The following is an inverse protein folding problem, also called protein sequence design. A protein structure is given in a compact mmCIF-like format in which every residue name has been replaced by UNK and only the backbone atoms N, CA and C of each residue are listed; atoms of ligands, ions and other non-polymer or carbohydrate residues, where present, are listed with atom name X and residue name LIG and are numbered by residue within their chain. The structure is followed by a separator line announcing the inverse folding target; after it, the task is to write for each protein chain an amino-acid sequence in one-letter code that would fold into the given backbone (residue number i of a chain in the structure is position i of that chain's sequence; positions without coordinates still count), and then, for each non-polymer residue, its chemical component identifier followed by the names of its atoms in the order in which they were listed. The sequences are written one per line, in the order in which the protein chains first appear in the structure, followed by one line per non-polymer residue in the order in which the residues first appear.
data_IF_429722860772
#
_entry.id   IF_429722860772
#
_cell.length_a   1.000
_cell.length_b   1.000
_cell.length_c   1.000
_cell.angle_alpha   90.00
_cell.angle_beta   90.00
_cell.angle_gamma   90.00
#
_symmetry.space_group_name_H-M   'P 1'
#
loop_
_entity.id
_entity.type
_entity.pdbx_description
1 polymer ?
#
# COMPACT_ATOMS: atom_id res chain seq x y z
N UNK A 1 1.97 -5.71 -5.29
CA UNK A 1 1.50 -4.56 -5.56
C UNK A 1 2.14 -3.47 -4.88
N UNK A 2 3.31 -3.17 -5.18
CA UNK A 2 3.90 -2.27 -4.84
C UNK A 2 3.83 -0.86 -5.71
N UNK A 3 2.89 -0.12 -5.37
CA UNK A 3 2.42 0.77 -6.60
C UNK A 3 3.81 1.77 -6.57
N UNK A 4 4.50 2.00 -5.71
CA UNK A 4 5.94 3.00 -5.26
C UNK A 4 7.50 2.19 -6.29
N UNK A 5 7.01 1.36 -5.89
CA UNK A 5 8.11 0.16 -6.88
C UNK A 5 7.73 0.54 -8.14
N UNK A 6 6.80 -0.23 -8.97
CA UNK A 6 5.96 0.40 -10.14
C UNK A 6 6.53 1.36 -10.53
N UNK A 7 5.79 2.31 -10.27
CA UNK A 7 6.61 3.74 -10.50
C UNK A 7 7.42 3.89 -10.82
N UNK A 8 8.28 3.52 -9.68
CA UNK A 8 10.38 3.51 -9.76
C UNK A 8 10.90 3.01 -10.68
N UNK A 9 10.30 1.93 -11.04
CA UNK A 9 10.56 0.84 -12.58
C UNK A 9 9.90 1.49 -13.98
N UNK A 10 9.68 2.70 -13.61
CA UNK A 10 8.97 2.85 -15.11
C UNK A 10 7.62 2.21 -15.67
N UNK A 11 6.53 1.36 -14.03
CA UNK A 11 5.56 0.18 -14.73
C UNK A 11 4.81 0.80 -14.17
N UNK A 12 4.26 2.25 -14.39
CA UNK A 12 3.05 3.04 -13.89
C UNK A 12 1.37 3.11 -14.85
N UNK A 13 1.47 2.40 -15.89
CA UNK A 13 0.62 2.13 -16.33
C UNK A 13 -0.67 1.08 -15.75
N UNK A 14 -1.28 1.19 -14.66
CA UNK A 14 -1.32 0.08 -14.32
C UNK A 14 -2.78 0.64 -13.71
N UNK A 15 -4.30 0.34 -13.82
CA UNK A 15 -5.39 1.45 -13.70
C UNK A 15 -5.61 1.39 -11.83
N UNK A 16 -4.66 0.24 -11.31
CA UNK A 16 -4.57 0.48 -9.79
C UNK A 16 -3.98 1.26 -9.10
N UNK A 17 -3.00 1.81 -10.05
CA UNK A 17 -1.94 2.94 -9.86
C UNK A 17 -2.75 4.67 -9.99
N UNK A 18 -3.48 4.30 -11.29
CA UNK A 18 -4.30 5.78 -11.68
C UNK A 18 -5.55 6.00 -10.42
N UNK A 19 -5.76 4.95 -9.97
CA UNK A 19 -6.95 4.77 -8.82
C UNK A 19 -6.32 5.38 -7.61
N UNK A 20 -4.93 5.48 -7.36
CA UNK A 20 -4.56 6.10 -6.08
C UNK A 20 -3.94 7.69 -6.05
N UNK A 21 -4.38 8.02 -7.59
CA UNK A 21 -3.56 9.12 -8.03
C UNK A 21 -5.23 9.94 -8.37
N UNK A 22 -6.31 9.86 -8.63
CA UNK A 22 -7.57 10.48 -9.28
C UNK A 22 -7.78 11.57 -7.84
N UNK A 23 -7.52 11.31 -7.11
CA UNK A 23 -7.75 12.14 -5.74
C UNK A 23 -6.80 13.66 -6.16
N UNK A 24 -5.73 13.35 -6.06
CA UNK A 24 -4.96 14.49 -6.58
C UNK A 24 -5.12 15.30 -7.61
N UNK A 25 -5.40 16.99 -7.46
CA UNK A 25 -5.26 18.13 -8.40
C UNK A 25 -3.79 18.32 -8.90
N UNK A 26 -3.46 19.37 -9.13
CA UNK A 26 -1.97 20.04 -9.49
C UNK A 26 -1.56 20.74 -8.15
N UNK A 27 -0.05 20.32 -7.66
CA UNK A 27 0.49 20.99 -6.71
C UNK A 27 1.05 20.08 -5.97
N UNK A 28 1.11 20.40 -4.88
CA UNK A 28 2.37 19.46 -3.56
C UNK A 28 1.44 18.54 -2.73
N UNK A 29 1.43 17.28 -2.35
CA UNK A 29 0.35 17.01 -1.56
C UNK A 29 1.89 16.01 -0.91
N UNK A 30 1.58 15.58 0.35
CA UNK A 30 2.25 14.36 1.56
C UNK A 30 2.01 13.50 0.92
N UNK A 31 2.91 12.28 0.67
CA UNK A 31 2.94 10.90 0.51
C UNK A 31 2.96 10.20 1.46
N UNK A 32 2.76 8.78 0.94
CA UNK A 32 3.48 7.26 2.38
C UNK A 32 4.72 7.60 2.59
N UNK A 33 4.83 7.84 4.25
CA UNK A 33 6.01 7.38 5.29
C UNK A 33 5.49 6.19 6.07
N UNK A 34 6.87 5.20 5.76
CA UNK A 34 7.21 4.11 6.56
C UNK A 34 8.04 4.82 7.54
N UNK A 35 7.92 3.66 8.84
CA UNK A 35 9.58 3.34 9.24
C UNK A 35 9.79 2.58 9.73
N UNK A 36 10.67 1.75 9.45
CA UNK A 36 11.72 0.47 9.97
C UNK A 36 12.85 0.44 10.76
N UNK A 37 12.09 -0.71 12.18
CA UNK A 37 13.39 -0.79 13.17
C UNK A 37 13.66 -2.20 13.17
N UNK A 38 14.99 -1.91 13.04
CA UNK A 38 15.62 -3.83 13.29
C UNK A 38 16.45 -3.88 14.44
N UNK A 39 15.41 -4.62 15.34
CA UNK A 39 16.27 -5.14 16.53
C UNK A 39 16.15 -7.01 16.49
N UNK A 40 15.40 -7.53 17.44
CA UNK A 40 14.92 -8.71 17.25
C UNK A 40 14.06 -8.88 16.84
N UNK A 41 13.47 -8.40 15.85
CA UNK A 41 12.10 -8.47 14.71
C UNK A 41 12.80 -7.33 14.20
N UNK A 42 11.75 -7.43 12.65
CA UNK A 42 11.86 -5.77 12.28
C UNK A 42 10.46 -5.31 12.18
N UNK A 43 10.15 -4.43 12.80
CA UNK A 43 9.12 -3.65 13.24
C UNK A 43 8.40 -2.49 12.39
N UNK A 44 7.91 -2.74 11.66
CA UNK A 44 7.11 -1.01 10.85
C UNK A 44 5.93 -0.60 11.23
N UNK A 45 6.42 0.98 10.81
CA UNK A 45 4.82 1.14 11.18
C UNK A 45 4.87 2.41 10.30
N UNK A 46 3.40 2.44 9.90
CA UNK A 46 2.97 3.72 9.03
C UNK A 46 2.02 4.23 8.14
N UNK A 47 1.99 5.43 7.10
CA UNK A 47 0.48 5.43 6.25
C UNK A 47 -0.14 3.93 5.73
N UNK A 48 -1.49 4.71 6.21
CA UNK A 48 -2.42 3.41 5.12
C UNK A 48 -2.04 2.89 3.59
N UNK A 49 -1.58 3.90 2.75
CA UNK A 49 -0.96 3.65 1.40
C UNK A 49 -0.43 2.29 1.37
N UNK A 50 0.41 1.96 2.64
CA UNK A 50 1.09 0.84 2.88
C UNK A 50 0.99 -0.50 2.90
N UNK A 51 -0.31 -0.21 3.13
CA UNK A 51 -1.09 -1.23 4.09
C UNK A 51 -1.19 -3.01 2.99
N UNK A 52 -1.40 -2.31 2.12
CA UNK A 52 -1.86 -3.63 0.84
C UNK A 52 -0.18 -4.12 0.57
N UNK A 53 1.09 -3.37 0.51
CA UNK A 53 2.12 -3.70 0.26
C UNK A 53 2.75 -4.83 1.08
N UNK A 54 2.50 -3.93 2.74
CA UNK A 54 2.75 -5.12 3.98
C UNK A 54 2.07 -5.85 3.76
N UNK A 55 0.68 -5.95 4.09
CA UNK A 55 -0.18 -7.10 3.51
C UNK A 55 0.08 -8.33 2.94
N UNK A 56 0.26 -7.55 1.93
CA UNK A 56 0.98 -9.10 0.70
C UNK A 56 2.44 -9.51 0.61
N UNK A 57 3.35 -9.15 1.57
CA UNK A 57 4.67 -9.15 1.41
C UNK A 57 4.58 -10.25 2.83
N UNK A 58 3.76 -9.95 3.48
CA UNK A 58 3.31 -11.08 4.61
C UNK A 58 2.76 -11.77 3.96
N UNK A 59 2.14 -12.53 3.35
CA UNK A 59 0.96 -13.54 2.51
C UNK A 59 1.71 -14.09 1.85
N UNK A 60 2.74 -13.51 1.29
CA UNK A 60 3.86 -14.48 0.42
C UNK A 60 5.05 -14.88 0.70
N UNK A 61 5.06 -14.22 1.86
CA UNK A 61 6.45 -14.84 2.84
C UNK A 61 6.27 -15.50 3.70
N UNK A 62 4.72 -16.04 4.00
CA UNK A 62 4.45 -16.79 4.51
C UNK A 62 4.28 -19.01 4.18
N UNK A 63 5.11 -18.93 3.64
CA UNK A 63 4.85 -20.29 2.75
C UNK A 63 4.94 -21.56 3.73
N UNK A 64 5.35 -21.22 5.03
CA UNK A 64 5.50 -22.20 6.19
C UNK A 64 4.13 -21.95 7.22
N UNK A 65 4.01 -20.82 7.56
CA UNK A 65 2.97 -20.10 8.20
C UNK A 65 1.21 -20.72 8.54
N UNK A 66 1.39 -21.39 7.79
CA UNK A 66 -0.08 -22.54 7.67
C UNK A 66 -1.18 -20.93 8.06
N UNK A 67 -2.15 -21.17 8.72
CA UNK A 67 -3.35 -20.40 8.73
C UNK A 67 -3.02 -19.08 9.30
N UNK A 68 -3.90 -17.92 9.07
CA UNK A 68 -3.53 -16.54 9.32
C UNK A 68 -5.63 -16.57 10.24
N UNK A 69 -4.94 -15.93 11.25
CA UNK A 69 -6.19 -15.32 11.96
C UNK A 69 -6.09 -13.75 11.51
N UNK A 70 -7.98 -13.65 10.56
CA UNK A 70 -7.59 -12.35 9.98
C UNK A 70 -9.12 -11.48 10.23
N UNK A 71 -8.74 -9.90 10.65
CA UNK A 71 -10.15 -9.38 11.03
C UNK A 71 -9.66 -8.01 10.52
N UNK A 72 -10.73 -7.57 9.93
CA UNK A 72 -10.92 -6.43 9.85
C UNK A 72 -11.76 -5.87 8.17
N UNK A 73 -11.76 -5.03 7.42
CA UNK A 73 -12.80 -4.63 6.39
C UNK A 73 -11.59 -4.45 5.10
N UNK A 74 -12.34 -5.10 3.83
CA UNK A 74 -12.06 -4.61 2.58
C UNK A 74 -12.92 -3.51 2.00
N UNK A 75 -11.86 -2.48 1.51
CA UNK A 75 -13.00 -1.63 1.16
C UNK A 75 -12.73 -1.31 -0.54
N UNK A 76 -13.71 -1.41 -1.53
CA UNK A 76 -13.46 -1.73 -2.94
C UNK A 76 -14.25 -0.17 -3.57
N UNK A 77 -14.07 0.21 -4.62
CA UNK A 77 -15.11 1.09 -5.71
C UNK A 77 -15.28 -0.42 -6.90
N UNK A 78 -15.44 -1.39 -6.92
CA UNK A 78 -15.78 -2.24 -7.64
C UNK A 78 -16.27 -3.63 -7.01
N UNK A 79 -17.53 -3.74 -7.54
CA UNK A 79 -18.13 -4.95 -6.62
C UNK A 79 -17.27 -5.98 -6.41
N UNK A 80 -17.11 -7.09 -5.74
CA UNK A 80 -16.01 -8.24 -5.08
C UNK A 80 -16.38 -9.12 -4.57
N UNK A 81 -18.08 -9.47 -4.47
CA UNK A 81 -18.64 -10.26 -3.44
C UNK A 81 -18.52 -11.22 -3.51
N UNK A 82 -18.45 -12.11 -5.02
CA UNK A 82 -18.06 -13.55 -5.68
C UNK A 82 -17.21 -13.70 -5.40
N UNK A 83 -15.91 -13.00 -4.90
CA UNK A 83 -14.85 -13.56 -4.25
C UNK A 83 -14.61 -13.75 -2.84
N UNK A 84 -14.98 -13.16 -1.92
CA UNK A 84 -14.92 -13.20 -0.38
C UNK A 84 -15.83 -13.80 -0.27
N UNK A 85 -17.25 -14.62 -0.54
CA UNK A 85 -18.49 -14.41 -0.01
C UNK A 85 -18.21 -15.51 0.72
N UNK A 86 -17.10 -16.39 1.07
CA UNK A 86 -16.72 -17.54 1.63
C UNK A 86 -16.16 -17.37 2.86
N UNK A 87 -15.52 -16.52 3.02
CA UNK A 87 -15.11 -15.76 4.05
C UNK A 87 -15.16 -14.57 4.55
N UNK A 88 -16.31 -13.59 4.02
CA UNK A 88 -16.81 -12.59 4.39
C UNK A 88 -17.83 -12.66 5.80
N UNK A 89 -17.84 -12.02 6.46
CA UNK A 89 -18.43 -12.16 7.87
C UNK A 89 -20.53 -11.31 6.98
N UNK A 90 -20.04 -9.84 6.79
CA UNK A 90 -20.97 -8.81 6.45
C UNK A 90 -20.43 -8.44 4.89
N UNK A 91 -21.41 -8.60 3.75
CA UNK A 91 -20.89 -7.35 2.19
C UNK A 91 -21.82 -6.96 2.66
N UNK A 92 -21.77 -5.23 2.26
CA UNK A 92 -22.58 -4.04 2.04
C UNK A 92 -21.83 -2.79 1.07
N UNK A 93 -22.88 -2.24 0.08
CA UNK A 93 -22.74 -1.18 -0.43
C UNK A 93 -22.76 -0.29 0.54
N UNK A 94 -21.87 0.83 0.96
CA UNK A 94 -22.32 2.22 1.13
C UNK A 94 -21.69 3.24 0.23
N UNK A 95 -22.38 4.73 0.18
CA UNK A 95 -22.54 5.31 -1.14
C UNK A 95 -21.79 4.76 -2.25
N UNK A 96 -20.36 4.80 -2.79
CA UNK A 96 -19.85 4.27 -4.19
C UNK A 96 -18.65 3.82 -3.59
N UNK A 97 -18.93 2.69 -2.69
CA UNK A 97 -17.87 2.17 -2.13
C UNK A 97 -18.66 0.41 -1.32
N UNK A 98 -17.80 -0.53 -2.17
CA UNK A 98 -18.23 -1.85 -1.48
C UNK A 98 -17.52 -2.29 0.07
N UNK A 99 -18.32 -3.02 1.06
CA UNK A 99 -17.48 -3.02 2.35
C UNK A 99 -17.76 -4.59 2.33
N UNK A 100 -16.64 -5.03 2.52
CA UNK A 100 -16.36 -6.38 3.45
C UNK A 100 -16.15 -6.96 4.35
N UNK A 101 -16.35 -7.21 5.64
CA UNK A 101 -15.96 -7.18 7.28
C UNK A 101 -15.61 -8.61 7.32
N UNK A 102 -14.41 -9.09 7.36
CA UNK A 102 -13.91 -10.18 7.64
C UNK A 102 -13.55 -10.25 9.11
N UNK A 103 -13.78 -11.58 9.43
CA UNK A 103 -13.61 -12.43 10.69
C UNK A 103 -13.86 -13.23 10.80
N UNK A 104 -12.33 -14.18 10.20
CA UNK A 104 -12.33 -15.52 10.24
C UNK A 104 -10.92 -15.98 9.92
N UNK A 105 -10.75 -17.29 9.67
CA UNK A 105 -9.09 -18.09 9.57
C UNK A 105 -9.14 -18.15 8.37
N UNK A 106 -7.58 -17.26 7.48
CA UNK A 106 -7.89 -17.39 6.45
C UNK A 106 -5.91 -18.45 5.82
N UNK A 107 -6.02 -19.19 4.96
CA UNK A 107 -4.85 -20.10 4.28
C UNK A 107 -4.23 -18.67 3.88
N UNK A 108 -2.77 -19.03 3.38
CA UNK A 108 -2.11 -18.22 2.92
C UNK A 108 -2.08 -17.77 1.33
N UNK A 109 -2.51 -18.80 1.07
CA UNK A 109 -2.58 -19.03 -0.67
C UNK A 109 -3.76 -17.76 -0.64
N UNK A 110 -4.53 -18.12 -0.06
CA UNK A 110 -6.34 -17.46 -0.21
C UNK A 110 -5.89 -16.00 0.22
N UNK A 111 -5.43 -15.60 1.00
CA UNK A 111 -4.69 -14.33 1.70
C UNK A 111 -3.88 -14.09 0.37
N UNK A 112 -2.80 -14.37 -0.26
CA UNK A 112 -2.22 -14.15 -1.47
C UNK A 112 -3.20 -13.44 -2.51
N UNK A 113 -4.28 -14.61 -3.00
CA UNK A 113 -4.63 -14.35 -3.72
C UNK A 113 -5.96 -12.96 -3.81
N UNK A 114 -6.41 -12.81 -2.29
CA UNK A 114 -6.58 -11.50 -1.81
C UNK A 114 -5.97 -10.10 -2.59
N UNK A 115 -4.78 -10.29 -1.86
CA UNK A 115 -3.82 -9.01 -2.55
C UNK A 115 -3.37 -9.10 -3.84
N UNK A 116 -3.45 -9.93 -4.80
CA UNK A 116 -3.54 -9.94 -5.87
C UNK A 116 -4.30 -9.54 -6.56
N UNK A 117 -5.75 -10.47 -6.10
CA UNK A 117 -6.88 -9.63 -7.35
C UNK A 117 -7.41 -8.67 -6.89
N UNK A 118 -7.54 -8.08 -5.57
CA UNK A 118 -7.94 -6.88 -5.30
C UNK A 118 -7.20 -5.67 -5.42
N UNK A 119 -6.54 -5.81 -6.07
CA UNK A 119 -5.62 -4.55 -6.03
C UNK A 119 -5.61 -2.86 -5.79
N UNK A 120 -7.35 -2.52 -6.30
CA UNK A 120 -7.95 -1.49 -6.40
C UNK A 120 -8.37 -1.56 -5.09
N UNK A 121 -8.60 -2.31 -4.26
CA UNK A 121 -9.24 -2.39 -2.68
C UNK A 121 -8.38 -1.10 -1.60
N UNK A 122 -8.99 -1.14 -0.60
CA UNK A 122 -8.17 -0.52 0.26
C UNK A 122 -8.14 -1.98 1.45
N UNK A 123 -7.63 -3.29 1.69
CA UNK A 123 -7.26 -4.38 2.27
C UNK A 123 -6.76 -4.04 4.04
N UNK A 124 -8.17 -3.49 4.84
CA UNK A 124 -7.42 -3.21 6.02
C UNK A 124 -7.69 -3.82 7.09
N UNK A 125 -6.88 -4.82 6.93
CA UNK A 125 -6.99 -6.19 7.63
C UNK A 125 -5.80 -6.77 8.54
N UNK A 126 -6.41 -7.04 9.90
CA UNK A 126 -5.22 -7.63 10.78
C UNK A 126 -4.79 -9.13 10.22
N UNK A 127 -3.59 -9.21 10.21
CA UNK A 127 -2.99 -10.26 10.17
C UNK A 127 -2.60 -11.02 11.16
N UNK A 128 -2.70 -12.47 11.31
CA UNK A 128 -1.36 -13.04 12.48
C UNK A 128 -1.46 -14.48 12.14
N UNK A 129 -0.23 -14.66 12.01
CA UNK A 129 0.09 -16.35 11.71
C UNK A 129 -0.04 -17.05 12.95
N UNK A 130 -0.15 -18.19 12.43
CA UNK A 130 -0.51 -19.60 13.59
C UNK A 130 1.06 -19.56 14.58
N UNK A 131 1.89 -19.06 14.71
CA UNK A 131 3.05 -19.13 15.13
C UNK A 131 3.70 -17.64 15.34
N UNK A 132 2.30 -16.34 15.17
CA UNK A 132 2.86 -15.71 15.73
C UNK A 132 3.88 -14.86 15.07
N UNK A 133 4.72 -14.78 14.34
CA UNK A 133 6.47 -14.27 13.67
C UNK A 133 5.94 -13.21 13.41
N UNK A 134 4.55 -13.81 11.97
CA UNK A 134 4.08 -12.41 10.90
C UNK A 134 2.29 -11.96 11.84
N UNK A 135 2.43 -10.44 12.04
CA UNK A 135 1.65 -9.77 12.58
C UNK A 135 1.54 -8.41 11.58
N UNK A 136 0.16 -8.14 11.44
CA UNK A 136 -0.39 -6.79 10.47
C UNK A 136 -1.40 -6.53 11.88
N UNK A 137 -1.02 -4.78 11.77
CA UNK A 137 -2.23 -4.59 12.59
C UNK A 137 -2.84 -2.90 11.69
N UNK A 138 -3.87 -3.00 11.50
CA UNK A 138 -4.43 -1.34 10.69
C UNK A 138 -5.54 -1.20 11.28
N UNK A 139 -5.57 0.29 11.07
CA UNK A 139 -6.87 1.13 11.47
C UNK A 139 -7.97 0.37 10.39
N UNK A 140 -9.51 0.38 10.83
CA UNK A 140 -10.53 -0.21 10.24
C UNK A 140 -11.25 0.82 9.06
N UNK A 141 -10.30 2.35 9.72
CA UNK A 141 -11.31 3.22 8.92
C UNK A 141 -9.95 4.07 7.93
N UNK A 142 -10.31 4.36 6.49
CA UNK A 142 -9.66 5.44 6.06
C UNK A 142 -9.46 6.80 6.66
N UNK A 143 -8.24 7.12 6.22
CA UNK A 143 -7.99 8.32 7.17
C UNK A 143 -8.91 9.59 6.16
N UNK A 144 -9.06 11.21 6.73
CA UNK A 144 -9.80 11.64 6.00
C UNK A 144 -9.07 12.29 4.88
N UNK A 145 -9.35 12.54 3.84
CA UNK A 145 -8.50 13.53 2.76
C UNK A 145 -7.98 15.02 3.36
N UNK A 146 -6.30 14.48 3.00
CA UNK A 146 -5.27 15.53 3.71
C UNK A 146 -5.11 15.13 5.20
N UNK A 147 -5.50 14.52 5.50
CA UNK A 147 -4.91 14.13 6.75
C UNK A 147 -4.08 13.00 6.89
N UNK A 148 -2.87 13.21 7.64
CA UNK A 148 -1.65 12.13 7.35
C UNK A 148 -1.52 11.14 8.58
N UNK A 149 -2.11 9.39 9.00
CA UNK A 149 -1.75 9.03 9.53
C UNK A 149 -0.59 8.20 10.13
N UNK A 150 0.85 8.60 10.40
CA UNK A 150 1.96 7.96 10.21
C UNK A 150 1.93 7.04 11.30
N UNK A 151 0.81 6.11 12.34
CA UNK A 151 1.25 5.04 13.03
C UNK A 151 -0.60 4.61 12.37
N UNK A 152 -1.04 4.69 11.47
CA UNK A 152 -2.18 3.86 10.79
C UNK A 152 -2.06 2.34 10.65
N UNK A 153 -0.66 1.90 10.58
CA UNK A 153 -0.67 0.20 10.74
C UNK A 153 0.78 0.23 11.61
N UNK A 154 0.98 -1.39 12.23
CA UNK A 154 1.77 -1.59 12.78
C UNK A 154 1.97 -3.05 12.11
N UNK A 155 3.30 -3.62 12.06
CA UNK A 155 4.06 -4.79 11.72
C UNK A 155 5.19 -5.47 12.15
N UNK A 156 5.03 -6.46 12.13
CA UNK A 156 6.21 -7.50 12.95
C UNK A 156 6.75 -8.39 12.10
N UNK A 157 7.84 -8.93 11.88
CA UNK A 157 8.23 -9.73 10.50
C UNK A 157 9.38 -10.21 11.49
N UNK A 158 10.18 -11.31 10.85
CA UNK A 158 11.37 -11.96 11.26
C UNK A 158 12.31 -11.39 10.89
N UNK A 159 13.48 -11.58 11.69
CA UNK A 159 14.81 -10.86 11.17
C UNK A 159 15.08 -11.68 9.89
N UNK A 160 14.78 -12.57 9.65
CA UNK A 160 15.25 -13.43 8.21
C UNK A 160 14.32 -12.52 7.21
N UNK A 161 13.08 -11.94 7.30
CA UNK A 161 12.69 -11.11 6.33
C UNK A 161 13.60 -9.87 5.70
N UNK A 162 14.19 -9.68 5.84
CA UNK A 162 15.20 -8.38 6.02
C UNK A 162 15.69 -8.20 4.44
N UNK A 163 15.82 -8.81 3.41
CA UNK A 163 16.34 -8.68 2.52
C UNK A 163 14.93 -8.48 1.32
N UNK A 164 14.24 -9.16 1.84
CA UNK A 164 12.54 -9.18 1.55
C UNK A 164 12.52 -7.72 1.76
N UNK A 165 12.47 -6.80 2.82
CA UNK A 165 12.31 -5.72 3.34
C UNK A 165 13.23 -5.14 2.30
N UNK A 166 14.48 -4.98 2.02
CA UNK A 166 14.65 -4.11 1.68
C UNK A 166 14.73 -3.82 0.18
N UNK A 167 13.95 -4.78 -0.48
CA UNK A 167 13.95 -5.23 -1.94
C UNK A 167 12.27 -4.78 -2.25
N UNK A 168 11.64 -4.62 -1.62
CA UNK A 168 9.79 -4.04 -1.42
C UNK A 168 9.59 -2.79 -0.73
N UNK A 169 10.96 -2.65 0.02
CA UNK A 169 10.28 -1.34 0.53
C UNK A 169 11.50 -0.55 0.67
N UNK A 170 12.10 -0.78 1.42
CA UNK A 170 13.67 0.71 0.98
C UNK A 170 14.35 0.53 0.15
N UNK A 171 14.02 -0.69 -1.10
CA UNK A 171 14.07 -0.40 -2.74
C UNK A 171 15.59 0.04 -2.94
N UNK A 172 16.67 -0.67 -2.32
CA UNK A 172 17.89 -0.20 -2.03
C UNK A 172 18.42 -0.11 -3.21
N UNK A 173 19.05 1.09 -3.54
CA UNK A 173 19.90 1.39 -4.14
C UNK A 173 21.43 1.05 -3.81
N UNK A 174 22.29 0.83 -4.39
CA UNK A 174 23.61 0.34 -4.18
C UNK A 174 24.45 1.67 -3.83
N UNK A 175 24.07 2.05 -3.60
CA UNK A 175 23.85 3.59 -2.86
C UNK A 175 24.34 3.72 -1.03
N UNK A 176 23.21 2.63 -0.80
CA UNK A 176 22.82 1.90 0.36
C UNK A 176 23.65 1.06 1.53
N UNK A 177 23.67 2.18 2.95
CA UNK A 177 24.26 1.03 3.80
C UNK A 177 23.68 -0.52 4.05
N UNK A 178 24.33 -1.42 3.88
CA UNK A 178 23.98 -2.75 3.88
C UNK A 178 23.26 -3.35 5.34
N UNK A 179 22.85 -2.52 6.17
CA UNK A 179 22.37 -3.23 7.20
C UNK A 179 21.72 -1.94 7.86
N UNK A 180 20.51 -1.59 7.83
CA UNK A 180 20.09 -0.19 8.04
C UNK A 180 19.18 -0.50 9.24
N UNK A 181 19.84 -0.38 10.58
CA UNK A 181 19.03 -0.76 12.05
C UNK A 181 17.97 0.62 11.93
N UNK A 182 17.66 1.46 11.55
CA UNK A 182 16.38 2.54 11.46
C UNK A 182 16.18 3.33 10.35
N UNK A 183 15.50 2.90 9.99
CA UNK A 183 15.10 3.93 8.50
C UNK A 183 13.87 4.78 8.28
N UNK A 184 13.74 5.64 8.04
CA UNK A 184 12.60 6.40 7.74
C UNK A 184 12.45 6.99 6.26
N UNK A 185 11.29 6.69 5.63
CA UNK A 185 11.07 6.87 4.55
C UNK A 185 9.86 7.23 4.05
N UNK A 186 10.03 8.72 3.68
CA UNK A 186 8.68 9.62 3.59
C UNK A 186 8.46 10.25 1.67
N UNK A 187 7.73 10.39 1.11
CA UNK A 187 7.52 10.67 -0.34
C UNK A 187 6.32 11.90 -0.10
N UNK A 188 6.97 13.00 -1.17
CA UNK A 188 6.02 13.94 -1.86
C UNK A 188 5.95 13.60 -2.94
N UNK A 189 4.24 14.09 -3.51
CA UNK A 189 3.75 14.19 -4.64
C UNK A 189 3.82 15.79 -5.21
N UNK A 190 4.27 15.50 -6.50
CA UNK A 190 4.60 16.46 -6.79
C UNK A 190 3.33 16.44 -8.28
N UNK A 191 2.65 17.08 -8.37
CA UNK A 191 1.52 17.19 -9.36
C UNK A 191 1.72 18.26 -10.07
N UNK A 192 2.09 18.15 -11.63
CA UNK A 192 2.50 19.22 -12.34
C UNK A 192 1.18 19.60 -13.12
N UNK A 193 0.85 18.35 -13.86
CA UNK A 193 -0.40 18.72 -14.49
C UNK A 193 -1.10 17.56 -14.96
N UNK A 194 -2.50 17.56 -15.62
CA UNK A 194 -3.59 16.58 -15.57
C UNK A 194 -3.78 16.45 -17.30
N UNK A 195 -3.26 15.08 -17.92
CA UNK A 195 -3.38 15.17 -18.98
C UNK A 195 -4.65 14.74 -19.65
N UNK A 196 -5.61 15.35 -19.81
CA UNK A 196 -7.33 14.54 -20.02
C UNK A 196 -7.39 13.91 -21.48
N UNK A 197 -8.22 12.83 -21.58
CA UNK A 197 -8.09 12.30 -23.05
C UNK A 197 -9.18 13.14 -23.84
N UNK A 198 -9.02 13.30 -24.87
CA UNK A 198 -9.80 14.07 -25.80
C UNK A 198 -11.77 13.70 -26.10
N UNK A 199 -11.89 12.68 -25.67
CA UNK A 199 -13.24 11.94 -25.29
C UNK A 199 -13.41 12.63 -24.03
N UNK A 200 -12.78 13.10 -23.24
CA UNK A 200 -13.38 13.56 -22.07
C UNK A 200 -13.47 14.94 -21.82
N UNK A 201 -12.45 15.81 -22.59
CA UNK A 201 -12.72 17.41 -22.63
C UNK A 201 -14.12 18.10 -22.03
N UNK A 202 -14.47 17.51 -22.95
CA UNK A 202 -16.08 18.38 -23.12
C UNK A 202 -17.26 17.83 -21.45
N UNK A 203 -16.66 16.79 -20.76
CA UNK A 203 -17.31 16.35 -19.60
C UNK A 203 -16.59 16.38 -18.19
N UNK A 204 -16.54 17.63 -17.56
CA UNK A 204 -15.81 17.48 -16.43
C UNK A 204 -15.65 16.82 -15.40
N UNK A 205 -16.27 15.92 -15.29
CA UNK A 205 -16.92 14.88 -14.25
C UNK A 205 -16.14 14.05 -14.89
N UNK A 206 -15.79 12.98 -15.94
CA UNK A 206 -15.04 12.31 -16.37
C UNK A 206 -13.81 12.77 -16.91
N UNK A 207 -13.32 13.76 -17.59
CA UNK A 207 -12.56 14.54 -17.51
C UNK A 207 -11.43 14.37 -16.45
N UNK A 208 -11.57 14.40 -15.09
CA UNK A 208 -11.40 14.50 -13.74
C UNK A 208 -10.94 13.06 -13.22
N UNK A 209 -12.04 12.41 -13.17
CA UNK A 209 -11.91 10.67 -13.14
C UNK A 209 -10.95 10.23 -13.66
N UNK A 210 -10.68 10.37 -15.64
CA UNK A 210 -9.72 9.91 -16.11
C UNK A 210 -8.49 10.55 -16.57
N UNK A 211 -8.15 11.73 -16.19
CA UNK A 211 -6.89 12.22 -16.33
C UNK A 211 -5.83 11.75 -16.27
N UNK A 212 -4.84 11.38 -16.49
CA UNK A 212 -3.81 11.08 -15.63
C UNK A 212 -2.97 11.88 -15.13
N UNK A 213 -2.10 12.38 -13.94
CA UNK A 213 -1.45 12.78 -12.94
C UNK A 213 0.05 12.63 -13.38
N UNK A 214 0.60 14.00 -14.17
CA UNK A 214 2.01 14.08 -14.51
C UNK A 214 2.78 14.71 -13.37
N UNK A 215 3.51 14.41 -13.30
CA UNK A 215 4.52 15.13 -12.34
C UNK A 215 6.01 14.31 -11.65
N UNK A 216 5.90 14.73 -10.16
CA UNK A 216 7.19 13.54 -9.58
C UNK A 216 6.87 12.64 -8.29
N UNK A 217 7.30 12.02 -7.85
CA UNK A 217 7.57 11.39 -6.82
C UNK A 217 8.76 12.03 -6.09
N UNK A 218 8.84 12.82 -4.75
CA UNK A 218 10.42 13.36 -4.39
C UNK A 218 10.62 12.04 -3.02
N UNK A 219 11.32 11.10 -2.91
CA UNK A 219 11.45 10.16 -2.04
C UNK A 219 12.75 10.38 -1.23
N UNK A 220 12.80 11.12 -0.07
CA UNK A 220 13.14 10.78 0.93
C UNK A 220 13.65 9.64 2.20
N UNK A 221 14.68 9.14 2.17
CA UNK A 221 15.07 7.67 2.75
C UNK A 221 16.11 7.93 3.69
N UNK A 222 16.22 8.15 5.20
CA UNK A 222 16.85 8.00 6.31
C UNK A 222 17.57 6.89 6.87
N UNK A 223 18.94 6.66 6.60
CA UNK A 223 19.29 5.48 7.41
C UNK A 223 20.06 5.72 9.00
N UNK A 224 20.04 5.37 9.57
CA UNK A 224 20.80 5.90 10.83
C UNK A 224 21.41 7.02 10.80
N UNK A 225 20.64 8.14 10.47
CA UNK A 225 20.54 9.37 10.77
C UNK A 225 21.06 10.06 8.92
N UNK A 226 21.87 9.60 8.19
CA UNK A 226 22.07 9.83 6.82
C UNK A 226 20.67 10.09 5.89
N UNK A 227 20.77 11.41 5.62
CA UNK A 227 19.46 11.32 4.41
C UNK A 227 20.16 11.74 2.86
N UNK A 228 18.81 10.64 1.99
CA UNK A 228 18.92 10.47 0.75
C UNK A 228 18.32 10.88 0.24
N UNK A 229 17.89 11.62 -1.03
CA UNK A 229 17.17 12.29 -2.10
C UNK A 229 16.54 11.35 -3.61
N UNK A 230 15.80 11.29 -3.69
CA UNK A 230 15.25 11.01 -4.66
C UNK A 230 14.50 11.33 -5.27
N UNK A 231 13.98 11.93 -6.68
CA UNK A 231 13.20 12.17 -7.59
C UNK A 231 12.88 11.01 -9.00
N UNK A 232 11.61 11.17 -9.08
CA UNK A 232 10.90 9.70 -9.51
C UNK A 232 9.87 10.40 -11.13
N UNK A 233 9.84 9.87 -11.63
CA UNK A 233 8.83 10.61 -12.66
C UNK A 233 7.34 10.00 -12.50
N UNK A 234 6.20 10.76 -12.33
CA UNK A 234 4.87 10.26 -12.39
C UNK A 234 4.37 10.59 -13.60
N UNK A 235 3.50 9.48 -14.04
CA UNK A 235 2.39 9.37 -15.07
C UNK A 235 1.37 8.52 -15.00
N UNK A 236 0.97 8.88 -13.84
CA UNK A 236 -0.55 7.56 -13.42
C UNK A 236 -1.85 8.34 -13.39
#
# INVERSE_FOLDING_TARGET
MNFLKEIFMGNQNQDYIHDRFVRYGRGKFSGPKIRIKKNMHIRLEGTYEYVNIIGELIAKNSRNSGNFSVRGEIISKYDFRDFINDIALRYHKKRELFHARINSTIESEKLMEIYSKLKHAYILLDLTSDDKKLRLKTKKKLPKPGTIDEKFFSAILPPSLMGVVEDEIILMDSNLDSNPGNVTITHQYLIEDLIIPDKYVNNPKLARINARRVGKIVREVEINGKKFKSEYELNA
#
